data_IF_195259272462
#
_entry.id   IF_195259272462
#
_cell.length_a   1.000
_cell.length_b   1.000
_cell.length_c   1.000
_cell.angle_alpha   90.00
_cell.angle_beta   90.00
_cell.angle_gamma   90.00
#
_symmetry.space_group_name_H-M   'P 1'
#
loop_
_entity.id
_entity.type
_entity.pdbx_description
1 polymer ?
#
# COMPACT_ATOMS: atom_id res chain seq x y z
N UNK A 1 -22.36 3.56 -17.25
CA UNK A 1 -21.92 3.16 -15.41
C UNK A 1 -22.00 1.91 -15.43
N UNK A 2 -21.06 1.59 -15.06
CA UNK A 2 -21.10 0.08 -14.21
C UNK A 2 -20.97 -0.28 -13.02
N UNK A 3 -22.43 -0.42 -12.43
CA UNK A 3 -22.75 -0.51 -11.03
C UNK A 3 -21.56 -1.76 -10.48
N UNK A 4 -20.32 -0.72 -9.45
CA UNK A 4 -19.89 -2.10 -8.82
C UNK A 4 -20.56 -2.90 -8.21
N UNK A 5 -20.75 -4.11 -8.15
CA UNK A 5 -21.23 -5.07 -7.14
C UNK A 5 -21.01 -5.14 -6.10
N UNK A 6 -22.30 -4.95 -4.76
CA UNK A 6 -21.97 -4.78 -4.26
C UNK A 6 -21.03 -5.95 -3.19
N UNK A 7 -19.99 -6.37 -2.81
CA UNK A 7 -19.46 -6.99 -1.76
C UNK A 7 -18.21 -7.61 -2.99
N UNK A 8 -17.94 -7.30 -4.19
CA UNK A 8 -16.44 -7.08 -4.32
C UNK A 8 -15.81 -5.50 -4.72
N UNK A 9 -14.33 -5.63 -3.74
CA UNK A 9 -13.96 -4.60 -3.44
C UNK A 9 -12.96 -4.78 -4.71
N UNK A 10 -13.28 -3.26 -5.89
CA UNK A 10 -12.66 -2.90 -6.63
C UNK A 10 -11.25 -3.68 -6.48
N UNK A 11 -10.84 -4.41 -7.36
CA UNK A 11 -9.11 -4.29 -8.07
C UNK A 11 -8.26 -3.40 -9.29
N UNK A 12 -7.65 -2.85 -9.16
CA UNK A 12 -6.81 -2.27 -10.09
C UNK A 12 -5.86 -2.22 -10.30
N UNK A 13 -4.99 -2.24 -11.53
CA UNK A 13 -3.45 -2.45 -12.09
C UNK A 13 -2.78 -1.76 -11.62
N UNK A 14 -1.77 -1.56 -10.37
CA UNK A 14 -0.90 0.02 -10.31
C UNK A 14 0.38 -0.44 -10.32
N UNK A 15 1.20 0.99 -9.85
CA UNK A 15 2.79 0.19 -9.91
C UNK A 15 3.26 0.33 -8.87
N UNK A 16 4.92 0.11 -8.28
CA UNK A 16 5.35 0.28 -6.98
C UNK A 16 6.50 0.22 -8.18
N UNK A 17 7.28 1.76 -7.94
CA UNK A 17 8.65 1.56 -8.09
C UNK A 17 9.09 0.79 -9.90
N UNK A 18 7.92 0.78 -10.69
CA UNK A 18 7.74 0.15 -11.53
C UNK A 18 7.49 -1.09 -11.84
N UNK A 19 7.15 -1.72 -10.29
CA UNK A 19 6.99 -3.43 -10.49
C UNK A 19 5.17 -2.94 -10.48
N UNK A 20 4.45 -3.71 -11.71
CA UNK A 20 2.78 -3.97 -11.74
C UNK A 20 2.28 -4.84 -10.31
N UNK A 21 1.73 -4.31 -10.08
CA UNK A 21 0.93 -4.95 -8.48
C UNK A 21 -0.11 -4.78 -8.79
N UNK A 22 -1.74 -5.69 -8.16
CA UNK A 22 -2.80 -5.41 -8.30
C UNK A 22 -3.44 -4.76 -6.75
N UNK A 23 -3.81 -4.05 -6.30
CA UNK A 23 -4.11 -3.11 -5.73
C UNK A 23 -5.87 -2.96 -5.39
N UNK A 24 -6.52 -3.56 -3.83
CA UNK A 24 -7.61 -3.31 -3.54
C UNK A 24 -7.53 -1.57 -3.92
N UNK A 25 -9.00 -1.43 -4.31
CA UNK A 25 -9.81 0.00 -4.22
C UNK A 25 -10.40 0.05 -2.81
N UNK A 26 -10.04 0.13 -1.22
CA UNK A 26 -10.82 0.17 -0.22
C UNK A 26 -10.55 2.02 -0.12
N UNK A 27 -12.48 2.28 -0.02
CA UNK A 27 -12.30 3.59 0.44
C UNK A 27 -12.46 4.04 1.89
N UNK A 28 -12.74 2.73 2.87
CA UNK A 28 -12.15 2.90 4.09
C UNK A 28 -10.76 2.93 4.41
N UNK A 29 -9.89 2.49 3.30
CA UNK A 29 -8.20 2.84 4.31
C UNK A 29 -8.17 4.47 3.78
N UNK A 30 -7.31 4.35 4.85
CA UNK A 30 -6.64 6.35 5.21
C UNK A 30 -4.84 6.00 4.48
N UNK A 31 -4.71 4.65 4.35
CA UNK A 31 -3.01 4.24 4.04
C UNK A 31 -3.48 3.33 3.21
N UNK A 32 -2.25 3.25 2.01
CA UNK A 32 -1.95 1.83 0.64
C UNK A 32 -1.15 1.08 1.80
N UNK A 33 -1.40 -0.07 1.54
CA UNK A 33 -0.95 -0.91 2.54
C UNK A 33 -0.10 -2.18 1.28
N UNK A 34 1.10 -2.67 1.27
CA UNK A 34 1.83 -3.62 0.45
C UNK A 34 2.66 -4.49 1.71
N UNK A 35 2.39 -5.78 1.24
CA UNK A 35 2.90 -7.08 1.94
C UNK A 35 4.60 -6.59 1.50
N UNK A 36 5.42 -6.81 2.39
CA UNK A 36 6.99 -6.47 2.30
C UNK A 36 7.37 -7.15 1.57
N UNK A 37 7.04 -8.44 0.67
CA UNK A 37 7.56 -9.07 -0.01
C UNK A 37 7.85 -8.57 -1.60
N UNK A 38 6.69 -7.94 -1.33
CA UNK A 38 6.18 -6.83 -2.91
C UNK A 38 7.28 -5.58 -2.51
N UNK A 39 6.87 -4.89 -1.65
CA UNK A 39 7.90 -4.01 -1.23
C UNK A 39 9.87 -4.39 -1.76
N UNK A 40 10.30 -5.71 -0.97
CA UNK A 40 11.33 -5.69 -1.76
C UNK A 40 11.84 -6.30 -3.13
N UNK A 41 11.35 -7.12 -4.11
CA UNK A 41 10.96 -6.97 -5.30
C UNK A 41 10.97 -5.36 -5.86
N UNK A 42 10.16 -4.45 -5.60
CA UNK A 42 10.21 -2.90 -6.04
C UNK A 42 11.23 -2.34 -5.73
N UNK A 43 12.03 -2.48 -4.74
CA UNK A 43 13.09 -1.58 -4.11
C UNK A 43 14.74 -2.16 -4.59
N UNK A 44 14.72 -3.73 -4.75
CA UNK A 44 15.88 -4.67 -4.78
C UNK A 44 16.37 -5.01 -3.24
N UNK A 45 15.81 -4.84 -2.24
CA UNK A 45 15.46 -4.97 -1.09
C UNK A 45 16.21 -3.81 -0.42
N UNK A 46 16.44 -2.38 -0.92
CA UNK A 46 17.00 -1.58 0.10
C UNK A 46 16.29 -1.52 1.63
N UNK A 47 16.71 -1.08 2.41
CA UNK A 47 16.05 -0.73 3.31
C UNK A 47 14.66 -0.14 3.50
N UNK A 48 14.28 0.27 4.51
CA UNK A 48 12.91 0.84 4.37
C UNK A 48 13.81 2.27 5.20
N UNK A 49 13.94 3.27 4.09
CA UNK A 49 14.59 4.24 4.85
C UNK A 49 12.88 4.86 5.91
N UNK A 50 13.07 5.00 7.21
CA UNK A 50 12.83 5.05 8.34
C UNK A 50 11.80 6.50 7.97
N UNK A 51 10.63 6.13 7.42
CA UNK A 51 9.22 7.62 7.22
C UNK A 51 9.67 7.82 8.70
N UNK A 52 9.77 9.21 8.55
CA UNK A 52 10.12 9.86 10.52
C UNK A 52 8.91 9.94 11.42
N UNK A 53 7.77 8.78 10.79
CA UNK A 53 6.51 8.64 11.65
C UNK A 53 6.15 6.68 11.56
N UNK A 54 4.94 6.97 12.98
CA UNK A 54 4.60 6.16 12.69
C UNK A 54 2.80 5.96 12.95
N UNK A 55 2.23 4.59 13.24
CA UNK A 55 1.09 4.56 13.52
C UNK A 55 0.57 3.63 14.83
N UNK A 56 -0.07 4.77 16.21
CA UNK A 56 -0.55 3.74 17.36
C UNK A 56 -1.35 2.95 17.00
N UNK A 57 -1.26 1.64 17.39
CA UNK A 57 -2.37 0.80 17.71
C UNK A 57 -2.93 1.10 18.36
N UNK A 58 -4.44 0.33 18.79
CA UNK A 58 -5.44 0.84 20.35
C UNK A 58 -4.78 -0.18 21.27
N UNK A 59 -3.54 -1.22 21.06
CA UNK A 59 -2.66 -1.99 22.12
C UNK A 59 -1.78 -1.25 22.80
N UNK A 60 -1.32 0.04 21.72
CA UNK A 60 -0.34 0.68 22.81
C UNK A 60 0.95 0.26 21.71
N UNK A 61 1.05 -0.63 20.74
CA UNK A 61 2.09 -0.75 20.00
C UNK A 61 2.13 0.46 19.10
N UNK A 62 3.66 0.65 18.70
CA UNK A 62 3.61 1.53 17.32
C UNK A 62 3.92 0.91 16.31
N UNK A 63 3.44 0.68 14.87
CA UNK A 63 3.85 0.47 13.70
C UNK A 63 4.87 1.71 12.80
N UNK A 64 6.07 1.47 13.31
CA UNK A 64 6.85 2.34 12.03
C UNK A 64 6.40 2.20 10.53
N UNK A 65 5.90 3.66 10.16
CA UNK A 65 6.00 3.74 9.00
C UNK A 65 7.26 3.69 8.01
N UNK A 66 7.10 2.98 6.48
CA UNK A 66 8.22 2.89 6.09
C UNK A 66 8.08 2.27 4.94
N UNK A 67 8.67 3.51 4.23
CA UNK A 67 8.27 3.28 2.47
C UNK A 67 8.74 4.78 2.16
N UNK A 68 9.06 5.43 0.83
CA UNK A 68 8.99 6.54 0.01
C UNK A 68 8.27 6.02 -1.15
N UNK A 69 7.64 6.66 -1.97
CA UNK A 69 6.46 6.40 -2.78
C UNK A 69 5.48 7.34 -3.28
N UNK A 70 5.46 7.45 -4.17
CA UNK A 70 3.75 7.99 -5.01
C UNK A 70 3.60 6.67 -5.78
N UNK A 71 2.09 6.81 -5.36
CA UNK A 71 1.53 6.15 -5.99
C UNK A 71 0.44 6.54 -7.40
N UNK A 72 1.07 6.47 -8.94
CA UNK A 72 0.39 6.99 -9.59
C UNK A 72 -0.90 5.81 -9.70
N UNK A 73 -2.09 6.40 -9.94
CA UNK A 73 -3.30 5.53 -10.06
C UNK A 73 -3.50 5.98 -11.50
N UNK A 74 -3.61 4.85 -12.48
CA UNK A 74 -4.10 5.69 -14.04
C UNK A 74 -5.47 4.97 -14.57
#
# INVERSE_FOLDING_TARGET
MTALQAGHAPSVTGKLNGLEISLLLDSGAVVSVVPLSIWHKSTGREPLEAAGGSILLGDGRRVRLCGQGTLTLQ
#
